data_IF_718580235393
#
_entry.id   IF_718580235393
#
_cell.length_a   1.000
_cell.length_b   1.000
_cell.length_c   1.000
_cell.angle_alpha   90.00
_cell.angle_beta   90.00
_cell.angle_gamma   90.00
#
_symmetry.space_group_name_H-M   'P 1'
#
loop_
_entity.id
_entity.type
_entity.pdbx_description
1 polymer ?
#
# COMPACT_ATOMS: atom_id res chain seq x y z
N UNK A 1 -11.22 5.61 39.60
CA UNK A 1 -9.76 4.63 39.89
C UNK A 1 -9.34 4.11 38.76
N UNK A 2 -8.41 4.15 38.29
CA UNK A 2 -7.26 4.09 37.72
C UNK A 2 -7.58 2.37 37.82
N UNK A 3 -7.74 1.46 36.96
CA UNK A 3 -7.20 0.01 37.13
C UNK A 3 -6.51 -0.36 36.70
N UNK A 4 -5.53 -0.92 37.72
CA UNK A 4 -3.76 -1.39 37.67
C UNK A 4 -3.84 -3.13 37.61
N UNK A 5 -3.24 -3.58 36.85
CA UNK A 5 -2.97 -4.91 36.72
C UNK A 5 -1.51 -5.37 37.50
N UNK A 6 -1.92 -6.88 38.53
CA UNK A 6 -0.47 -6.94 38.53
C UNK A 6 0.47 -7.60 38.27
N UNK A 7 -0.15 -8.36 36.56
CA UNK A 7 0.96 -8.99 35.61
C UNK A 7 0.18 -9.06 34.34
N UNK A 8 0.76 -9.34 33.74
CA UNK A 8 0.33 -9.81 32.25
C UNK A 8 -1.36 -11.02 32.04
N UNK A 9 -1.28 -11.61 32.89
CA UNK A 9 -2.86 -12.37 32.79
C UNK A 9 -3.55 -12.04 33.32
N UNK A 10 -3.45 -10.93 34.36
CA UNK A 10 -4.83 -10.19 34.63
C UNK A 10 -5.37 -9.43 33.89
N UNK A 11 -4.40 -8.42 33.07
CA UNK A 11 -4.45 -7.43 32.43
C UNK A 11 -5.19 -8.47 31.11
N UNK A 12 -4.84 -9.68 30.50
CA UNK A 12 -5.60 -10.76 29.35
C UNK A 12 -6.78 -10.99 29.59
N UNK A 13 -7.01 -11.50 30.99
CA UNK A 13 -8.11 -12.15 31.28
C UNK A 13 -9.42 -10.75 31.36
N UNK A 14 -8.67 -10.05 31.89
CA UNK A 14 -9.81 -9.02 32.31
C UNK A 14 -10.08 -8.22 30.56
N UNK A 15 -9.23 -8.12 29.60
CA UNK A 15 -9.75 -7.41 28.35
C UNK A 15 -10.24 -8.41 27.65
N UNK A 16 -10.09 -9.92 27.96
CA UNK A 16 -10.39 -11.06 27.05
C UNK A 16 -12.25 -10.64 27.86
N UNK A 17 -12.65 -10.63 28.79
CA UNK A 17 -13.72 -10.34 29.41
C UNK A 17 -14.82 -8.92 29.14
N UNK A 18 -13.96 -8.00 28.66
CA UNK A 18 -14.37 -7.08 28.34
C UNK A 18 -14.71 -6.75 26.57
N UNK A 19 -14.04 -7.68 26.10
CA UNK A 19 -14.25 -7.67 24.46
C UNK A 19 -15.82 -8.86 24.14
N UNK A 20 -15.93 -9.69 25.50
CA UNK A 20 -17.59 -10.36 25.55
C UNK A 20 -18.41 -9.59 25.80
N UNK A 21 -18.29 -8.18 26.21
CA UNK A 21 -19.54 -7.24 26.43
C UNK A 21 -20.55 -7.14 25.49
N UNK A 22 -21.91 -6.81 25.66
CA UNK A 22 -23.12 -6.76 24.57
C UNK A 22 -22.54 -5.58 24.16
N UNK A 23 -22.63 -4.96 22.50
CA UNK A 23 -22.22 -4.25 21.69
C UNK A 23 -20.96 -3.98 21.63
N UNK A 24 -19.82 -4.45 22.07
CA UNK A 24 -18.41 -4.78 21.97
C UNK A 24 -18.30 -5.41 20.33
N UNK A 25 -17.40 -4.40 19.70
CA UNK A 25 -16.80 -5.22 18.03
C UNK A 25 -15.19 -4.93 18.28
N UNK A 26 -14.06 -5.94 18.07
CA UNK A 26 -13.04 -5.97 17.76
C UNK A 26 -13.52 -5.46 16.37
N UNK A 27 -11.88 -3.80 16.04
CA UNK A 27 -11.48 -3.45 15.11
C UNK A 27 -10.75 -4.45 13.76
N UNK A 28 -11.26 -4.53 12.64
CA UNK A 28 -10.14 -4.78 11.53
C UNK A 28 -8.68 -4.38 11.68
N UNK A 29 -8.46 -3.48 11.91
CA UNK A 29 -7.36 -3.00 11.58
C UNK A 29 -7.38 -1.24 13.18
N UNK A 30 -6.69 -1.16 13.26
CA UNK A 30 -6.28 0.14 14.14
C UNK A 30 -4.26 0.63 14.39
N UNK A 31 -4.65 1.95 14.66
CA UNK A 31 -3.10 2.34 15.09
C UNK A 31 -3.00 3.45 15.91
N UNK A 32 -2.34 4.42 16.50
CA UNK A 32 -2.23 5.22 16.90
C UNK A 32 -1.71 6.27 15.64
N UNK A 33 -2.07 7.34 14.67
CA UNK A 33 -1.45 8.05 14.03
C UNK A 33 -1.29 9.62 14.49
N UNK A 34 0.36 10.07 14.14
CA UNK A 34 0.27 11.45 14.45
C UNK A 34 -0.11 12.17 12.80
N UNK A 35 -0.81 13.39 13.00
CA UNK A 35 -1.41 13.59 11.93
C UNK A 35 -0.71 15.59 11.74
N UNK A 36 -0.75 15.77 10.42
CA UNK A 36 -0.26 17.19 10.01
C UNK A 36 -1.21 17.80 9.76
N UNK A 37 -1.46 19.16 10.06
CA UNK A 37 -3.16 19.67 9.48
C UNK A 37 -2.47 20.76 8.58
N UNK A 38 -3.62 21.13 8.22
CA UNK A 38 -3.85 22.11 7.04
C UNK A 38 -2.84 24.12 8.28
N UNK A 39 -2.39 24.77 7.04
CA UNK A 39 -1.44 26.26 7.67
C UNK A 39 -2.84 27.07 8.05
N UNK A 40 -3.96 26.97 6.48
CA UNK A 40 -4.47 27.93 6.45
C UNK A 40 -5.99 27.59 7.52
N UNK A 41 -6.20 26.40 7.47
CA UNK A 41 -7.63 25.50 8.30
C UNK A 41 -6.71 24.35 9.08
N UNK A 42 -6.51 24.60 10.24
CA UNK A 42 -5.86 23.66 11.52
C UNK A 42 -6.92 22.56 11.59
N UNK A 43 -8.58 22.60 11.16
CA UNK A 43 -9.37 21.53 11.01
C UNK A 43 -8.89 20.09 10.45
N UNK A 44 -8.54 20.87 8.90
CA UNK A 44 -8.14 19.93 8.09
C UNK A 44 -6.88 19.21 8.01
N UNK A 45 -6.85 17.92 8.17
CA UNK A 45 -6.12 16.54 7.91
C UNK A 45 -4.99 17.07 6.40
N UNK A 46 -3.59 16.80 6.55
CA UNK A 46 -3.21 16.67 5.46
C UNK A 46 -2.45 15.67 4.96
N UNK A 47 -1.93 14.93 6.13
CA UNK A 47 -1.58 13.65 6.29
C UNK A 47 -1.52 12.94 7.79
N UNK A 48 -1.30 11.60 7.67
CA UNK A 48 -1.46 10.86 8.74
C UNK A 48 -0.28 9.73 8.93
N UNK A 49 0.69 9.95 9.81
CA UNK A 49 1.60 9.03 9.91
C UNK A 49 1.60 7.58 10.86
N UNK A 50 1.54 7.07 10.70
CA UNK A 50 1.59 5.39 11.48
C UNK A 50 2.81 4.54 11.96
N UNK A 51 3.07 4.58 13.44
CA UNK A 51 4.47 3.65 13.21
C UNK A 51 4.03 2.65 13.62
N UNK A 52 2.81 2.18 14.21
CA UNK A 52 2.41 0.86 14.54
C UNK A 52 1.22 0.75 13.40
N UNK A 53 1.38 -0.01 12.61
CA UNK A 53 -0.55 -0.31 12.33
C UNK A 53 -0.60 -2.14 12.81
N UNK A 54 -2.38 -1.99 13.02
CA UNK A 54 -2.63 -3.71 13.04
C UNK A 54 -3.98 -3.72 12.37
N UNK A 55 -3.73 -5.43 11.85
CA UNK A 55 -4.52 -5.66 10.71
C UNK A 55 -4.85 -7.50 11.18
N UNK A 56 -5.93 -7.48 12.17
CA UNK A 56 -6.83 -8.71 12.56
C UNK A 56 -6.35 -9.01 13.58
N UNK A 57 -5.37 -8.32 14.52
CA UNK A 57 -4.22 -8.83 15.41
C UNK A 57 -3.99 -7.61 16.63
N UNK A 58 -3.58 -8.05 17.74
CA UNK A 58 -3.70 -7.00 19.32
C UNK A 58 -4.90 -6.99 19.63
N UNK A 59 -5.78 -7.41 19.72
CA UNK A 59 -7.14 -6.90 20.10
C UNK A 59 -7.40 -6.92 21.74
N UNK A 60 -6.31 -7.24 22.54
CA UNK A 60 -6.25 -6.66 23.92
C UNK A 60 -6.18 -5.32 23.90
N UNK A 61 -4.94 -5.04 22.86
CA UNK A 61 -4.42 -3.66 22.75
C UNK A 61 -5.34 -3.11 22.28
N UNK A 62 -6.09 -3.05 21.39
CA UNK A 62 -7.23 -2.30 20.72
C UNK A 62 -8.48 -1.89 21.93
N UNK A 63 -8.43 -3.14 22.64
CA UNK A 63 -9.63 -3.15 23.68
C UNK A 63 -9.44 -2.32 24.96
N UNK A 64 -7.83 -2.01 25.34
CA UNK A 64 -7.43 -1.50 26.05
C UNK A 64 -7.50 0.16 25.74
N UNK A 65 -6.91 0.52 24.79
CA UNK A 65 -7.14 1.78 24.31
C UNK A 65 -8.54 2.26 23.76
N UNK A 66 -9.61 1.27 23.64
CA UNK A 66 -10.92 1.40 23.99
C UNK A 66 -11.45 1.88 25.52
N UNK A 67 -10.91 0.66 26.31
CA UNK A 67 -11.43 1.40 27.63
C UNK A 67 -10.95 2.41 28.35
N UNK A 68 -9.54 2.90 27.87
CA UNK A 68 -9.18 4.20 28.25
C UNK A 68 -9.83 5.38 27.64
N UNK A 69 -10.46 4.83 26.63
CA UNK A 69 -11.26 6.50 26.22
C UNK A 69 -12.72 6.58 26.60
N UNK A 70 -13.26 5.12 27.08
CA UNK A 70 -14.55 5.43 27.89
C UNK A 70 -14.47 5.74 29.22
N UNK A 71 -13.16 5.37 29.89
CA UNK A 71 -12.59 5.90 30.99
C UNK A 71 -12.70 7.35 30.90
N UNK A 72 -12.51 8.04 29.95
CA UNK A 72 -11.75 9.61 29.63
C UNK A 72 -13.18 10.05 29.33
N UNK A 73 -14.55 9.95 29.13
CA UNK A 73 -16.27 9.87 28.87
C UNK A 73 -15.75 10.53 27.58
N UNK A 74 -15.02 9.05 26.79
CA UNK A 74 -15.62 9.26 24.65
C UNK A 74 -16.09 7.76 24.69
N UNK A 75 -17.80 8.30 23.73
CA UNK A 75 -18.36 7.30 23.77
C UNK A 75 -17.08 6.51 22.46
N UNK A 76 -17.12 5.03 21.98
CA UNK A 76 -16.97 4.99 21.27
C UNK A 76 -18.30 4.39 20.11
N UNK A 77 -18.17 4.58 18.79
CA UNK A 77 -19.35 3.76 17.94
C UNK A 77 -19.09 2.84 17.30
N UNK A 78 -19.76 1.37 17.67
CA UNK A 78 -19.23 0.43 17.10
C UNK A 78 -20.12 -0.10 15.87
N UNK A 79 -20.97 1.01 15.67
CA UNK A 79 -21.41 0.89 14.47
C UNK A 79 -21.57 1.36 12.55
N UNK A 80 -20.15 2.01 13.46
CA UNK A 80 -19.64 2.93 12.43
C UNK A 80 -18.76 2.13 11.45
N UNK A 81 -18.56 2.47 10.34
CA UNK A 81 -17.48 1.61 9.23
C UNK A 81 -16.17 1.96 10.42
N UNK A 82 -16.18 3.25 10.76
CA UNK A 82 -14.44 3.69 11.17
C UNK A 82 -14.54 4.48 12.07
N UNK A 83 -13.99 4.44 13.24
CA UNK A 83 -14.00 5.85 14.57
C UNK A 83 -12.31 6.25 14.49
N UNK A 84 -12.66 7.54 14.51
CA UNK A 84 -11.46 8.11 15.05
C UNK A 84 -11.72 9.43 15.44
N UNK A 85 -10.67 9.34 16.86
CA UNK A 85 -10.50 10.33 18.05
C UNK A 85 -9.16 10.50 18.22
N UNK A 86 -9.58 12.05 19.19
CA UNK A 86 -8.29 12.69 19.53
C UNK A 86 -7.44 11.55 20.71
N UNK A 87 -6.36 11.19 20.70
CA UNK A 87 -5.57 10.58 21.63
C UNK A 87 -4.79 11.87 22.62
N UNK A 88 -5.45 12.38 23.71
CA UNK A 88 -5.53 13.71 24.07
C UNK A 88 -4.43 12.83 25.65
N UNK A 89 -3.73 13.83 25.91
CA UNK A 89 -2.83 13.59 26.87
C UNK A 89 -3.57 12.64 28.29
N UNK A 90 -4.79 13.01 28.70
CA UNK A 90 -5.68 12.74 29.38
C UNK A 90 -5.66 11.01 29.23
N UNK A 91 -6.13 10.58 27.83
CA UNK A 91 -6.42 9.43 27.17
C UNK A 91 -4.91 8.72 27.35
N UNK A 92 -3.71 9.02 26.93
CA UNK A 92 -2.35 8.44 26.93
C UNK A 92 -2.17 7.90 28.23
N UNK A 93 -2.23 8.87 29.28
CA UNK A 93 -1.90 8.70 30.89
C UNK A 93 -2.81 7.09 31.40
N UNK A 94 -4.07 7.41 30.94
CA UNK A 94 -4.91 6.47 30.94
C UNK A 94 -4.48 4.93 30.72
N UNK A 95 -4.20 4.86 29.24
CA UNK A 95 -3.88 4.09 28.60
C UNK A 95 -2.50 3.39 29.08
N UNK A 96 -1.53 4.15 29.42
CA UNK A 96 -0.38 4.24 29.84
C UNK A 96 -0.29 2.94 31.46
N UNK A 97 -0.74 3.94 32.08
CA UNK A 97 -1.46 2.84 33.14
C UNK A 97 -2.12 1.65 33.28
N UNK A 98 -2.65 1.41 32.35
CA UNK A 98 -3.41 0.15 32.06
C UNK A 98 -2.41 -1.16 31.14
N UNK A 99 -1.07 -0.51 30.27
CA UNK A 99 -0.03 -0.61 29.91
C UNK A 99 1.12 -1.33 30.76
N UNK A 100 1.16 -0.64 32.16
CA UNK A 100 2.36 -0.60 32.69
C UNK A 100 2.79 -1.58 33.37
N UNK A 101 1.93 -2.95 33.42
CA UNK A 101 2.44 -4.79 33.58
C UNK A 101 3.38 -4.82 32.58
N UNK A 102 3.38 -4.14 31.45
CA UNK A 102 4.91 -4.12 29.84
C UNK A 102 5.76 -3.35 29.71
N UNK A 103 5.72 -2.70 31.00
CA UNK A 103 6.82 -1.37 31.01
C UNK A 103 8.49 -1.64 30.70
N UNK A 104 8.54 -3.15 31.58
CA UNK A 104 9.69 -3.73 31.82
C UNK A 104 10.50 -4.83 30.51
N UNK A 105 9.30 -4.41 29.43
CA UNK A 105 9.73 -5.38 27.71
C UNK A 105 9.09 -4.78 27.02
N UNK A 106 8.90 -3.33 27.34
CA UNK A 106 7.92 -2.73 26.26
C UNK A 106 8.73 -2.38 24.77
N UNK A 107 10.17 -2.72 24.56
CA UNK A 107 10.32 -3.24 23.07
C UNK A 107 9.74 -4.45 22.78
N UNK A 108 9.40 -5.33 22.73
CA UNK A 108 8.55 -6.49 22.82
C UNK A 108 7.00 -6.04 22.26
N UNK A 109 6.10 -5.03 23.31
CA UNK A 109 5.19 -4.89 22.49
C UNK A 109 4.61 -3.38 21.75
N UNK A 110 4.97 -3.83 20.57
CA UNK A 110 5.17 -2.33 19.59
C UNK A 110 3.86 -1.14 20.23
N UNK A 111 2.65 -1.74 20.19
CA UNK A 111 1.49 -0.76 20.67
C UNK A 111 2.02 -0.33 22.05
N UNK A 112 2.19 -0.47 23.38
CA UNK A 112 3.03 -0.29 24.22
C UNK A 112 4.64 0.87 24.30
N UNK A 113 4.86 0.40 23.11
CA UNK A 113 6.24 1.28 22.81
C UNK A 113 5.71 2.53 22.05
N UNK A 114 4.89 2.27 21.70
CA UNK A 114 4.11 3.43 20.54
C UNK A 114 3.46 4.59 21.43
N UNK A 115 2.46 3.99 21.81
CA UNK A 115 2.06 4.99 23.43
C UNK A 115 3.06 5.76 24.47
N UNK A 116 4.25 4.60 24.52
CA UNK A 116 5.33 5.52 25.10
C UNK A 116 6.08 6.64 24.56
N UNK A 117 6.16 6.35 23.52
CA UNK A 117 7.28 7.70 22.26
C UNK A 117 5.54 8.81 22.39
N UNK A 118 4.33 8.24 22.32
CA UNK A 118 3.40 9.07 22.06
C UNK A 118 3.36 10.44 23.40
N UNK A 119 3.47 9.68 24.78
CA UNK A 119 3.74 10.12 26.24
C UNK A 119 4.80 11.38 26.18
N UNK A 120 5.99 10.52 25.65
CA UNK A 120 7.33 11.34 25.36
C UNK A 120 6.82 12.51 24.83
N UNK A 121 6.42 12.79 23.56
CA UNK A 121 6.34 13.68 22.78
C UNK A 121 5.42 14.75 23.49
N UNK A 122 4.47 14.76 24.58
CA UNK A 122 3.27 15.31 25.30
C UNK A 122 4.32 15.84 26.72
N UNK A 123 4.84 15.18 26.92
CA UNK A 123 5.94 15.97 28.28
C UNK A 123 7.41 16.86 27.37
N UNK A 124 7.68 16.32 26.11
CA UNK A 124 9.05 17.07 25.90
C UNK A 124 8.77 18.49 25.06
N UNK A 125 7.48 18.58 24.71
CA UNK A 125 6.99 19.52 23.63
C UNK A 125 5.51 19.96 24.99
N UNK A 126 5.61 20.85 25.44
CA UNK A 126 4.31 22.19 26.27
C UNK A 126 3.37 22.57 25.04
N UNK A 127 4.11 22.74 24.05
CA UNK A 127 3.18 23.16 22.44
C UNK A 127 2.66 22.32 21.91
N UNK A 128 3.12 21.63 22.07
CA UNK A 128 1.82 20.24 21.61
C UNK A 128 1.03 20.05 21.63
N UNK A 129 -0.17 20.98 20.52
CA UNK A 129 -1.40 20.77 20.63
C UNK A 129 -1.81 19.30 20.73
N UNK A 130 -3.17 19.18 21.71
CA UNK A 130 -3.57 17.71 22.27
C UNK A 130 -4.24 17.14 20.82
N UNK A 131 -4.63 17.92 19.72
CA UNK A 131 -4.69 17.49 18.41
C UNK A 131 -4.24 16.26 17.49
N UNK A 132 -2.45 16.65 18.09
CA UNK A 132 -1.53 15.93 17.11
C UNK A 132 -1.67 14.41 16.96
N UNK A 133 -2.22 13.79 18.02
CA UNK A 133 -2.09 12.40 17.46
C UNK A 133 -3.83 11.87 17.91
N UNK A 134 -4.09 10.82 16.93
CA UNK A 134 -5.50 10.24 16.82
C UNK A 134 -5.15 8.67 17.36
N UNK A 135 -6.35 8.10 17.90
CA UNK A 135 -6.76 6.89 17.67
C UNK A 135 -7.40 6.60 16.52
N UNK A 136 -7.26 5.89 15.66
CA UNK A 136 -7.37 5.51 14.75
C UNK A 136 -8.08 3.99 14.40
N UNK A 137 -9.80 3.40 14.54
CA UNK A 137 -10.13 2.16 14.50
C UNK A 137 -10.89 2.03 13.02
N UNK A 138 -10.56 0.67 12.56
CA UNK A 138 -11.73 0.37 11.40
C UNK A 138 -12.39 -0.63 11.51
N UNK A 139 -13.57 -0.43 12.13
CA UNK A 139 -14.78 -1.92 12.44
C UNK A 139 -14.90 -2.58 11.18
N UNK A 140 -15.31 -1.92 10.17
CA UNK A 140 -15.50 -2.48 8.99
C UNK A 140 -14.36 -2.22 7.77
N UNK A 141 -14.02 -2.96 7.29
CA UNK A 141 -13.48 -2.60 5.54
C UNK A 141 -14.42 -2.27 4.34
N UNK A 142 -14.61 -0.87 5.14
CA UNK A 142 -15.50 -0.08 3.89
C UNK A 142 -14.53 0.60 3.32
N UNK A 143 -15.61 1.71 2.24
CA UNK A 143 -14.78 2.89 1.80
C UNK A 143 -14.56 4.06 3.36
N UNK A 144 -13.35 4.40 3.24
CA UNK A 144 -12.13 5.21 3.98
C UNK A 144 -13.22 6.65 4.08
N UNK A 145 -13.49 7.44 5.41
CA UNK A 145 -14.13 8.67 5.28
C UNK A 145 -13.28 9.67 5.91
N UNK A 146 -12.24 9.31 6.47
CA UNK A 146 -10.86 10.35 6.74
C UNK A 146 -10.01 9.66 6.48
N UNK A 147 -8.72 11.21 6.11
CA UNK A 147 -7.49 10.94 5.87
C UNK A 147 -6.95 10.13 6.53
N UNK A 148 -7.10 9.58 7.73
CA UNK A 148 -6.29 9.07 8.98
C UNK A 148 -6.71 7.03 8.46
N UNK A 149 -8.09 7.40 8.24
CA UNK A 149 -8.28 5.80 7.64
C UNK A 149 -7.61 5.80 6.16
N UNK A 150 -7.37 6.11 5.30
CA UNK A 150 -7.33 5.79 4.38
C UNK A 150 -5.47 6.07 4.67
N UNK A 151 -4.85 6.72 5.25
CA UNK A 151 -3.12 6.58 5.67
C UNK A 151 -3.39 4.62 6.02
N UNK A 152 -4.19 5.01 7.06
CA UNK A 152 -4.16 3.50 8.32
C UNK A 152 -3.64 2.51 6.39
N UNK A 153 -5.19 2.38 5.80
CA UNK A 153 -5.16 1.19 4.60
C UNK A 153 -4.02 1.48 4.03
N UNK A 154 -3.10 2.44 3.80
CA UNK A 154 -2.19 2.10 3.00
C UNK A 154 -1.24 1.54 3.47
N UNK A 155 -1.00 2.37 4.60
CA UNK A 155 0.17 1.38 5.46
C UNK A 155 0.51 0.24 5.27
N UNK A 156 -0.88 -0.65 5.52
CA UNK A 156 -1.32 -2.03 5.74
C UNK A 156 -1.09 -2.64 4.29
N UNK A 157 -1.29 -2.13 2.96
CA UNK A 157 -0.57 -2.87 2.20
C UNK A 157 1.05 -2.48 1.99
N UNK A 158 1.31 -0.93 2.27
CA UNK A 158 2.67 -1.02 2.08
C UNK A 158 3.43 -1.55 2.99
N UNK A 159 2.94 -1.94 4.20
CA UNK A 159 4.06 -2.76 5.23
C UNK A 159 3.59 -4.52 5.01
N UNK A 160 3.04 -5.10 3.86
CA UNK A 160 2.90 -6.00 3.57
C UNK A 160 1.74 -7.08 4.63
N UNK A 161 1.07 -5.98 5.68
CA UNK A 161 0.31 -6.90 6.24
C UNK A 161 -1.22 -7.01 5.69
N UNK A 162 -1.94 -6.64 4.42
CA UNK A 162 -2.45 -7.14 3.53
C UNK A 162 -2.03 -6.97 1.80
N UNK A 163 -2.38 -8.04 1.09
CA UNK A 163 -2.09 -8.00 -0.63
C UNK A 163 -3.02 -6.72 -0.82
N UNK A 164 -2.21 -5.94 -2.07
CA UNK A 164 -2.77 -5.63 -2.66
C UNK A 164 -4.24 -5.86 -3.42
N UNK A 165 -5.72 -5.27 -3.13
CA UNK A 165 -6.65 -5.72 -3.80
C UNK A 165 -7.36 -5.84 -3.24
N UNK A 166 -7.44 -6.63 -1.91
CA UNK A 166 -7.74 -7.30 -0.38
C UNK A 166 -8.20 -6.44 0.52
N UNK A 167 -7.81 -5.02 0.43
CA UNK A 167 -9.03 -4.30 1.32
C UNK A 167 -9.87 -3.13 0.29
N UNK A 168 -10.83 -2.66 1.06
CA UNK A 168 -11.26 -1.32 0.38
C UNK A 168 -10.66 0.06 0.02
N UNK A 169 -10.50 0.50 -0.91
CA UNK A 169 -9.92 1.89 -1.16
C UNK A 169 -10.84 2.81 -1.69
N UNK A 170 -11.89 2.77 -2.63
CA UNK A 170 -12.79 3.40 -3.31
C UNK A 170 -12.97 4.58 -2.13
N UNK A 171 -13.08 5.44 -2.79
CA UNK A 171 -13.44 6.67 -2.82
C UNK A 171 -12.35 7.23 -1.89
N UNK A 172 -10.91 6.77 -1.64
CA UNK A 172 -9.55 7.83 -0.82
C UNK A 172 -9.12 8.45 -1.52
N UNK A 173 -9.40 8.70 -3.17
CA UNK A 173 -8.62 10.28 -4.17
C UNK A 173 -9.56 11.19 -3.63
N UNK A 174 -11.02 10.93 -3.05
CA UNK A 174 -12.03 12.00 -2.49
C UNK A 174 -12.07 12.89 -1.23
N UNK A 175 -11.34 11.64 -0.36
CA UNK A 175 -11.08 11.87 0.77
C UNK A 175 -9.11 12.92 0.97
N UNK A 176 -8.73 12.00 0.43
CA UNK A 176 -7.35 12.93 0.29
C UNK A 176 -7.44 14.22 0.00
N UNK A 177 -6.49 15.34 0.22
CA UNK A 177 -6.87 16.26 -0.14
C UNK A 177 -5.20 16.71 -0.62
N UNK A 178 -5.54 17.56 -1.83
CA UNK A 178 -3.97 17.67 -3.07
C UNK A 178 -3.58 18.90 -2.13
N UNK A 179 -2.10 18.45 -2.19
CA UNK A 179 -1.23 19.61 -1.42
C UNK A 179 -0.02 19.22 -2.32
N UNK A 180 1.03 20.24 -1.48
CA UNK A 180 2.58 20.46 -1.88
C UNK A 180 3.10 19.49 -0.58
N UNK A 181 4.25 18.51 -1.37
CA UNK A 181 5.11 18.24 -0.73
C UNK A 181 6.33 18.57 -0.34
N UNK A 182 7.28 18.51 0.66
CA UNK A 182 8.36 19.31 0.36
C UNK A 182 9.30 18.18 0.63
N UNK A 183 10.44 18.53 0.48
CA UNK A 183 11.85 17.62 0.57
C UNK A 183 11.87 16.97 1.95
N UNK A 184 11.18 17.82 2.82
CA UNK A 184 10.88 17.13 4.24
C UNK A 184 10.12 16.42 4.47
N UNK A 185 9.44 15.93 3.56
CA UNK A 185 7.92 15.41 3.62
C UNK A 185 7.17 16.06 3.97
N UNK A 186 6.64 17.63 4.58
CA UNK A 186 5.69 17.97 5.04
C UNK A 186 4.42 18.21 4.05
N UNK A 187 3.57 18.34 4.47
CA UNK A 187 2.52 19.08 3.13
C UNK A 187 1.95 20.07 3.79
N UNK A 188 2.05 21.02 2.74
CA UNK A 188 1.75 22.14 2.58
C UNK A 188 0.39 22.71 1.60
N UNK A 189 -0.52 23.41 2.26
CA UNK A 189 -1.82 23.49 1.46
C UNK A 189 -1.61 24.42 -0.01
N UNK A 190 -1.63 24.08 -0.81
CA UNK A 190 -1.33 25.03 -2.02
C UNK A 190 -2.35 26.50 -2.08
N UNK A 191 -3.30 26.50 -1.53
CA UNK A 191 -4.15 28.19 -1.29
C UNK A 191 -3.49 28.93 -0.26
N UNK A 192 -2.88 28.01 0.90
CA UNK A 192 -1.81 29.01 1.59
C UNK A 192 -0.55 29.50 1.01
N UNK A 193 0.21 28.54 0.67
CA UNK A 193 1.36 29.00 -1.12
C UNK A 193 1.39 30.48 -1.15
N UNK A 194 0.25 30.05 -1.97
CA UNK A 194 -0.45 31.11 -2.67
C UNK A 194 -0.55 32.53 -2.52
N UNK A 195 -1.12 32.55 -0.80
CA UNK A 195 -1.65 33.14 -0.26
C UNK A 195 -0.14 34.01 0.40
N UNK A 196 0.92 33.14 0.54
CA UNK A 196 2.37 33.82 1.70
C UNK A 196 3.11 33.63 0.28
N UNK A 197 2.73 33.23 -0.75
CA UNK A 197 4.05 33.47 -1.83
C UNK A 197 4.89 35.02 -1.59
N UNK A 198 4.61 35.75 -1.84
CA UNK A 198 5.69 36.91 -1.63
C UNK A 198 6.29 37.21 -0.73
N UNK A 199 5.88 37.08 0.37
CA UNK A 199 6.64 37.01 1.98
C UNK A 199 7.37 35.97 1.90
N UNK A 200 7.10 34.70 1.71
CA UNK A 200 8.20 33.48 1.85
C UNK A 200 9.25 33.71 0.33
N UNK A 201 8.97 34.10 -0.77
CA UNK A 201 10.17 34.09 -1.46
C UNK A 201 11.26 35.70 -1.22
N UNK A 202 10.57 36.40 -0.44
CA UNK A 202 11.44 37.57 -0.40
C UNK A 202 12.04 37.67 1.05
N UNK A 203 11.29 36.67 1.74
CA UNK A 203 11.87 36.45 3.24
C UNK A 203 13.34 35.35 2.41
N UNK A 204 13.01 34.48 2.10
CA UNK A 204 13.96 33.79 1.73
C UNK A 204 13.58 32.12 2.11
N UNK A 205 12.01 32.23 2.76
CA UNK A 205 11.50 30.64 3.15
C UNK A 205 10.59 30.10 2.37
N UNK A 206 10.74 30.53 1.29
CA UNK A 206 10.13 29.18 0.34
C UNK A 206 10.56 28.01 0.01
N UNK A 207 9.80 27.20 0.68
CA UNK A 207 9.44 25.67 0.70
C UNK A 207 10.51 25.04 -0.53
N UNK A 208 11.43 24.13 -0.48
CA UNK A 208 11.53 23.43 -1.24
C UNK A 208 10.60 22.20 -1.88
N UNK A 209 9.67 22.24 -2.82
CA UNK A 209 8.61 21.70 -3.65
C UNK A 209 9.04 20.70 -4.25
N UNK A 210 9.08 19.31 -3.77
CA UNK A 210 9.33 18.23 -4.76
C UNK A 210 8.06 17.40 -5.08
N UNK A 211 7.05 17.30 -5.15
CA UNK A 211 5.45 16.96 -5.72
C UNK A 211 4.35 17.95 -5.34
N UNK A 212 3.44 17.93 -6.24
CA UNK A 212 2.02 17.80 -5.95
C UNK A 212 1.01 16.71 -6.02
N UNK A 213 0.54 16.43 -5.31
CA UNK A 213 0.08 15.03 -4.85
C UNK A 213 -1.13 15.21 -3.78
N UNK A 214 -2.23 14.22 -4.04
CA UNK A 214 -2.78 14.00 -2.70
C UNK A 214 -2.36 12.35 -2.36
N UNK A 215 -1.05 11.69 -3.26
CA UNK A 215 -0.65 10.54 -2.60
C UNK A 215 0.66 10.74 -2.21
N UNK A 216 0.86 10.58 -1.08
CA UNK A 216 2.53 10.32 -0.68
C UNK A 216 3.34 8.96 -1.33
N UNK A 217 4.92 9.96 -1.33
CA UNK A 217 5.45 8.63 -2.34
C UNK A 217 5.95 7.65 -0.77
N UNK A 218 6.29 6.35 -1.54
CA UNK A 218 6.26 5.39 -0.56
C UNK A 218 7.49 5.46 0.59
N UNK A 219 8.46 5.74 0.07
CA UNK A 219 10.02 6.17 1.12
C UNK A 219 9.38 7.57 1.80
N UNK A 220 8.70 8.46 2.18
CA UNK A 220 8.14 9.36 3.10
C UNK A 220 7.27 8.51 3.77
N UNK A 221 7.18 7.10 4.01
CA UNK A 221 6.57 6.89 4.92
C UNK A 221 6.73 5.14 5.43
N UNK A 222 7.54 4.77 4.65
CA UNK A 222 8.20 3.07 4.51
C UNK A 222 9.54 3.13 4.10
N UNK A 223 10.11 2.14 5.27
CA UNK A 223 11.19 1.94 5.92
C UNK A 223 11.14 0.34 4.69
N UNK A 224 11.98 0.31 3.56
CA UNK A 224 12.03 -0.59 3.11
C UNK A 224 13.01 -2.36 4.06
N UNK A 225 12.56 -3.29 2.75
CA UNK A 225 13.94 -4.27 3.61
C UNK A 225 14.87 -3.60 3.00
N UNK A 226 16.35 -4.11 3.44
CA UNK A 226 17.74 -4.03 3.15
C UNK A 226 18.05 -4.30 1.62
N UNK A 227 17.39 -5.02 1.02
CA UNK A 227 17.79 -5.91 -0.03
C UNK A 227 16.53 -5.24 -0.59
N UNK A 228 15.77 -4.31 -0.69
CA UNK A 228 15.03 -3.40 -1.72
C UNK A 228 15.66 -2.20 -2.49
N UNK A 229 15.80 -1.84 -3.28
CA UNK A 229 16.09 -0.55 -4.19
C UNK A 229 15.10 0.10 -4.72
N UNK A 230 14.88 1.24 -4.47
CA UNK A 230 14.16 2.44 -5.13
C UNK A 230 15.48 3.42 -5.24
N UNK A 231 15.70 3.18 -6.66
CA UNK A 231 16.11 4.62 -7.33
C UNK A 231 15.68 6.07 -7.42
N UNK A 232 14.95 5.93 -6.83
CA UNK A 232 14.03 7.64 -7.57
C UNK A 232 12.65 7.36 -6.76
N UNK A 233 12.53 8.05 -5.46
CA UNK A 233 11.65 8.60 -4.92
C UNK A 233 10.11 8.35 -5.13
N UNK A 234 10.13 9.55 -6.27
CA UNK A 234 9.20 9.90 -6.98
C UNK A 234 8.29 8.44 -7.95
N UNK A 235 8.76 7.65 -8.17
CA UNK A 235 8.46 6.00 -9.05
C UNK A 235 7.58 5.27 -7.83
N UNK A 236 7.92 5.60 -6.76
CA UNK A 236 6.65 4.39 -6.05
C UNK A 236 5.78 5.18 -5.40
N UNK A 237 4.59 5.35 -5.17
CA UNK A 237 3.43 5.82 -4.15
C UNK A 237 3.10 4.64 -2.82
N UNK A 238 3.16 5.81 -2.26
CA UNK A 238 2.75 4.88 -0.93
C UNK A 238 1.14 4.58 -1.18
N UNK A 239 1.52 3.41 -0.33
CA UNK A 239 -0.07 2.37 -0.82
C UNK A 239 0.39 0.84 -1.83
N UNK A 240 1.58 1.51 -2.35
CA UNK A 240 2.66 0.06 -3.14
C UNK A 240 2.91 -0.93 -2.02
N UNK A 241 2.73 -1.99 -2.70
CA UNK A 241 3.57 -3.34 -1.77
C UNK A 241 4.64 -3.73 -2.40
N UNK A 242 6.14 -3.58 -1.95
CA UNK A 242 7.03 -4.02 -2.45
C UNK A 242 8.10 -4.88 -1.82
N UNK A 243 7.79 -5.72 -2.28
CA UNK A 243 8.78 -7.13 -1.95
C UNK A 243 9.99 -6.92 -1.71
N UNK A 244 10.58 -7.28 -0.52
CA UNK A 244 12.30 -7.84 -0.09
C UNK A 244 12.62 -8.20 -1.59
N UNK A 245 14.09 -7.55 -2.18
CA UNK A 245 14.80 -7.73 -3.03
C UNK A 245 13.79 -7.46 -4.42
N UNK A 246 12.95 -6.64 -4.74
CA UNK A 246 12.65 -5.47 -5.75
C UNK A 246 13.52 -4.50 -6.04
N UNK A 247 13.91 -4.36 -6.92
CA UNK A 247 14.91 -2.81 -7.63
C UNK A 247 13.66 -2.22 -8.56
N UNK A 248 13.31 -1.19 -8.07
CA UNK A 248 12.24 0.04 -9.21
C UNK A 248 13.72 1.14 -9.69
N UNK A 249 13.72 0.88 -10.87
CA UNK A 249 14.62 2.07 -11.85
C UNK A 249 14.56 3.44 -11.91
N UNK A 250 15.38 4.38 -11.85
CA UNK A 250 14.72 5.15 -12.56
C UNK A 250 14.29 5.62 -14.09
N UNK A 251 13.57 6.47 -14.10
CA UNK A 251 13.22 6.65 -15.99
C UNK A 251 12.14 6.59 -15.85
N UNK A 252 11.42 5.25 -16.64
CA UNK A 252 10.02 5.02 -16.93
C UNK A 252 9.52 4.03 -15.62
N UNK A 253 10.34 3.62 -15.08
CA UNK A 253 9.59 2.57 -13.81
C UNK A 253 8.36 3.79 -12.61
N UNK A 254 7.21 2.91 -11.97
CA UNK A 254 6.22 2.91 -11.68
C UNK A 254 5.12 2.60 -11.10
N UNK A 255 5.30 2.58 -9.71
CA UNK A 255 4.81 1.20 -9.04
C UNK A 255 3.80 2.05 -8.19
N UNK A 256 2.13 2.22 -8.94
CA UNK A 256 1.04 3.19 -8.26
C UNK A 256 0.44 2.23 -7.22
N UNK A 257 -0.15 3.54 -6.42
CA UNK A 257 -0.98 2.66 -5.11
C UNK A 257 -1.72 1.11 -5.56
N UNK A 258 -2.49 0.85 -4.22
CA UNK A 258 -3.13 -0.69 -4.62
C UNK A 258 -2.43 -1.57 -5.62
N UNK A 259 -0.68 -1.81 -6.07
CA UNK A 259 -0.27 -2.24 -6.87
C UNK A 259 1.20 -2.90 -5.96
N UNK A 260 1.77 -3.86 -7.10
CA UNK A 260 2.92 -4.14 -6.34
C UNK A 260 3.57 -5.47 -7.15
N UNK A 261 4.82 -5.77 -6.09
CA UNK A 261 5.11 -7.10 -6.17
C UNK A 261 5.11 -8.16 -5.12
N UNK A 262 5.39 -9.70 -5.53
CA UNK A 262 5.09 -10.47 -4.82
C UNK A 262 6.09 -11.64 -4.12
N UNK A 263 7.33 -10.83 -4.29
CA UNK A 263 8.54 -11.25 -4.05
C UNK A 263 9.96 -10.05 -4.90
N UNK A 264 10.79 -10.87 -5.60
CA UNK A 264 11.99 -9.70 -5.44
C UNK A 264 12.13 -9.64 -7.21
N UNK A 265 11.31 -8.42 -7.71
CA UNK A 265 10.92 -8.11 -9.44
C UNK A 265 11.87 -7.12 -9.55
N UNK A 266 12.23 -6.67 -11.05
CA UNK A 266 13.08 -6.02 -11.66
C UNK A 266 11.64 -5.03 -11.96
N UNK A 267 11.91 -3.76 -11.97
CA UNK A 267 10.92 -2.76 -12.02
C UNK A 267 11.57 -1.73 -12.96
N UNK A 268 11.74 -1.85 -14.04
CA UNK A 268 11.77 -0.68 -15.02
C UNK A 268 10.69 0.06 -16.08
N UNK A 269 9.69 -0.32 -16.02
CA UNK A 269 8.54 0.01 -16.69
C UNK A 269 7.48 -0.04 -15.84
N UNK A 270 5.91 0.61 -15.95
CA UNK A 270 5.15 0.91 -15.38
C UNK A 270 4.12 -0.20 -14.25
N UNK A 271 4.19 -0.44 -13.64
CA UNK A 271 3.10 -1.17 -12.77
C UNK A 271 2.08 -0.30 -12.03
N UNK A 272 0.64 -0.26 -13.22
CA UNK A 272 -0.22 0.54 -12.69
C UNK A 272 -1.06 -0.16 -11.66
N UNK A 273 -1.88 0.86 -11.31
CA UNK A 273 -3.05 1.01 -10.20
C UNK A 273 -3.82 -0.74 -10.09
N UNK A 274 -3.67 -1.42 -9.35
CA UNK A 274 -4.38 -2.52 -8.90
C UNK A 274 -3.51 -3.57 -9.76
N UNK A 275 -2.41 -3.37 -10.34
CA UNK A 275 -1.35 -4.76 -11.10
C UNK A 275 -0.92 -5.55 -9.58
N UNK A 276 0.08 -6.32 -9.76
CA UNK A 276 0.31 -7.29 -9.60
C UNK A 276 1.46 -8.13 -10.09
N UNK A 277 2.75 -8.22 -9.75
CA UNK A 277 3.82 -8.78 -10.26
C UNK A 277 4.76 -9.41 -9.84
N UNK A 278 4.36 -10.56 -9.97
CA UNK A 278 4.73 -12.48 -9.55
C UNK A 278 6.65 -12.43 -9.26
N UNK A 279 7.17 -12.75 -8.09
CA UNK A 279 8.55 -12.96 -7.93
C UNK A 279 9.45 -13.41 -9.33
N UNK A 280 10.63 -13.17 -9.03
CA UNK A 280 11.18 -13.36 -10.39
C UNK A 280 11.31 -13.18 -12.05
N UNK A 281 10.49 -11.62 -12.10
CA UNK A 281 9.81 -11.53 -13.13
C UNK A 281 10.30 -9.79 -13.14
N UNK A 282 11.23 -9.58 -14.57
CA UNK A 282 11.14 -8.41 -15.36
C UNK A 282 10.96 -7.66 -15.95
N UNK A 283 10.03 -6.48 -15.66
CA UNK A 283 9.52 -5.35 -16.18
C UNK A 283 10.36 -4.81 -17.23
N UNK A 284 10.16 -4.79 -18.14
CA UNK A 284 11.41 -3.93 -18.97
C UNK A 284 11.76 -2.39 -19.14
N UNK A 285 12.38 -1.70 -19.33
CA UNK A 285 12.46 -0.62 -19.62
C UNK A 285 11.78 0.22 -20.78
N UNK A 286 10.52 0.79 -19.77
CA UNK A 286 9.53 1.42 -20.65
C UNK A 286 8.16 0.54 -20.58
N UNK A 287 7.98 -0.63 -20.67
CA UNK A 287 7.46 -1.56 -20.05
C UNK A 287 6.03 -1.17 -19.60
N UNK A 288 4.59 -1.30 -19.84
CA UNK A 288 3.15 -0.83 -19.42
C UNK A 288 2.67 -1.67 -19.00
N UNK A 289 2.11 -2.16 -18.24
CA UNK A 289 1.43 -2.93 -17.41
C UNK A 289 0.02 -1.68 -17.09
N UNK A 290 -1.44 -2.45 -18.10
CA UNK A 290 -2.23 -1.61 -17.66
C UNK A 290 -2.89 -1.85 -16.80
N UNK A 291 -3.78 -1.00 -15.75
CA UNK A 291 -4.72 -0.69 -14.82
C UNK A 291 -5.83 -0.84 -15.57
N UNK A 292 -6.96 -1.05 -14.20
CA UNK A 292 -8.12 -1.52 -14.83
C UNK A 292 -8.95 -0.07 -15.34
N UNK A 293 -8.80 1.22 -14.57
CA UNK A 293 -9.55 2.40 -15.49
C UNK A 293 -8.71 2.20 -16.66
N UNK A 294 -8.23 1.69 -17.00
CA UNK A 294 -7.24 2.47 -18.48
C UNK A 294 -6.96 1.97 -19.26
N UNK A 295 -7.52 0.52 -19.53
CA UNK A 295 -7.23 -0.62 -20.32
C UNK A 295 -7.81 -2.14 -20.26
N UNK A 296 -8.56 -2.02 -19.64
CA UNK A 296 -9.20 -3.72 -19.09
C UNK A 296 -10.15 -3.91 -18.39
N UNK A 297 -11.37 -3.27 -19.33
CA UNK A 297 -12.79 -2.77 -19.15
C UNK A 297 -12.40 -3.71 -17.42
N UNK A 298 -12.36 -2.91 -16.32
CA UNK A 298 -12.03 -3.07 -15.10
C UNK A 298 -11.54 -4.71 -14.69
N UNK A 299 -11.10 -5.40 -15.32
CA UNK A 299 -10.02 -6.35 -15.29
C UNK A 299 -8.54 -6.30 -14.55
N UNK A 300 -8.88 -6.75 -12.92
CA UNK A 300 -6.79 -6.47 -12.63
C UNK A 300 -6.09 -7.12 -13.50
N UNK A 301 -4.55 -6.81 -14.00
CA UNK A 301 -4.19 -7.62 -14.78
C UNK A 301 -3.30 -8.10 -13.43
N UNK A 302 -2.54 -9.22 -13.53
CA UNK A 302 -1.49 -9.90 -12.38
C UNK A 302 -0.83 -10.73 -13.38
N UNK A 303 0.38 -10.34 -13.40
CA UNK A 303 1.46 -11.32 -14.04
C UNK A 303 2.16 -12.07 -13.13
N UNK A 304 2.66 -13.33 -13.48
CA UNK A 304 2.79 -14.79 -12.91
C UNK A 304 4.70 -14.30 -12.33
N UNK A 305 5.17 -15.21 -11.60
CA UNK A 305 6.89 -15.68 -11.85
C UNK A 305 7.20 -15.56 -12.61
N UNK A 306 8.72 -15.21 -12.85
CA UNK A 306 9.22 -15.82 -13.86
C UNK A 306 9.11 -15.21 -15.28
N UNK A 307 8.61 -13.89 -15.11
CA UNK A 307 7.83 -13.49 -16.90
C UNK A 307 8.70 -12.11 -16.88
N UNK A 308 9.10 -12.28 -18.65
CA UNK A 308 9.63 -11.10 -18.80
C UNK A 308 8.51 -10.09 -19.41
N UNK A 309 8.71 -8.19 -19.57
CA UNK A 309 7.86 -7.75 -20.44
C UNK A 309 8.85 -7.16 -20.89
N UNK A 310 9.34 -7.31 -22.16
CA UNK A 310 10.12 -6.68 -23.56
C UNK A 310 10.02 -5.43 -23.33
N UNK A 311 11.26 -4.40 -23.43
CA UNK A 311 11.27 -2.93 -23.54
C UNK A 311 10.06 -2.39 -24.18
N UNK A 312 9.63 -1.65 -23.80
CA UNK A 312 8.48 -0.61 -24.47
C UNK A 312 6.84 -1.84 -24.69
N UNK A 313 6.85 -2.70 -24.53
CA UNK A 313 5.75 -3.46 -24.48
C UNK A 313 4.45 -3.46 -23.37
N UNK A 314 3.50 -3.57 -24.68
CA UNK A 314 2.02 -3.19 -23.76
C UNK A 314 1.53 -4.37 -23.45
N UNK A 315 0.74 -4.54 -21.60
CA UNK A 315 0.56 -5.87 -21.28
C UNK A 315 -0.89 -5.40 -20.69
N UNK A 316 -2.03 -5.76 -21.48
CA UNK A 316 -3.40 -5.74 -20.75
C UNK A 316 -4.40 -7.11 -20.33
N UNK A 317 -3.55 -8.08 -20.45
CA UNK A 317 -3.84 -9.30 -20.02
C UNK A 317 -3.27 -9.72 -19.38
N UNK A 318 -4.14 -10.56 -17.89
CA UNK A 318 -3.22 -11.46 -16.96
C UNK A 318 -2.12 -12.39 -17.96
N UNK A 319 -0.99 -12.98 -16.88
CA UNK A 319 -0.33 -13.66 -17.65
C UNK A 319 0.45 -14.85 -16.77
N UNK A 320 0.39 -16.13 -17.09
CA UNK A 320 0.75 -17.14 -16.01
C UNK A 320 2.42 -16.90 -15.87
N UNK A 321 2.85 -17.66 -15.11
CA UNK A 321 4.45 -18.31 -15.06
C UNK A 321 5.09 -18.61 -16.38
N UNK A 322 6.49 -18.08 -16.19
CA UNK A 322 7.19 -18.26 -17.33
C UNK A 322 6.87 -17.65 -18.54
N UNK A 323 6.05 -16.68 -18.24
CA UNK A 323 5.60 -15.76 -19.49
C UNK A 323 6.74 -14.75 -20.43
N UNK A 324 6.74 -13.86 -21.94
CA UNK A 324 7.57 -13.78 -22.07
C UNK A 324 6.55 -12.63 -23.29
N UNK A 325 6.48 -11.22 -23.06
CA UNK A 325 5.95 -10.22 -23.93
C UNK A 325 7.34 -9.87 -24.57
N UNK A 326 7.53 -9.80 -25.87
CA UNK A 326 8.73 -8.99 -26.55
C UNK A 326 8.76 -8.07 -26.77
N UNK A 327 9.52 -7.01 -26.93
CA UNK A 327 9.98 -5.77 -27.24
C UNK A 327 9.10 -4.82 -27.74
N UNK A 328 8.56 -3.91 -27.46
CA UNK A 328 7.72 -3.03 -28.70
C UNK A 328 6.28 -3.62 -28.79
N UNK A 329 5.72 -4.54 -28.51
CA UNK A 329 4.59 -5.46 -28.36
C UNK A 329 3.39 -4.77 -27.92
N UNK A 330 1.89 -4.99 -28.45
CA UNK A 330 1.20 -4.84 -27.55
C UNK A 330 0.03 -5.84 -27.39
N UNK A 331 0.04 -6.34 -26.56
CA UNK A 331 -1.03 -7.62 -25.96
C UNK A 331 -2.42 -7.27 -24.86
N UNK A 332 -3.03 -6.45 -25.81
CA UNK A 332 -4.25 -6.30 -25.18
C UNK A 332 -5.63 -7.17 -25.58
N UNK A 333 -6.33 -6.67 -24.45
CA UNK A 333 -7.74 -8.14 -24.06
C UNK A 333 -8.14 -8.65 -26.01
N UNK A 334 -8.82 -7.91 -27.28
CA UNK A 334 -8.81 -8.14 -28.20
C UNK A 334 -7.53 -8.20 -29.24
N UNK A 335 -6.54 -8.50 -29.02
CA UNK A 335 -5.30 -8.67 -29.77
C UNK A 335 -5.88 -10.17 -30.22
N UNK A 336 -5.34 -10.83 -31.86
CA UNK A 336 -5.47 -11.49 -32.37
C UNK A 336 -4.05 -12.10 -32.32
N UNK A 337 -3.96 -13.22 -31.40
CA UNK A 337 -3.10 -14.15 -31.41
C UNK A 337 -3.21 -15.63 -32.18
N UNK A 338 -2.08 -15.54 -32.84
CA UNK A 338 -1.97 -16.90 -33.53
C UNK A 338 -1.21 -17.91 -33.03
N UNK A 339 -1.69 -18.82 -33.18
CA UNK A 339 -0.80 -20.01 -32.47
C UNK A 339 -0.74 -21.61 -33.18
N UNK A 340 0.39 -21.98 -33.88
CA UNK A 340 0.73 -22.81 -34.63
C UNK A 340 0.36 -24.45 -34.02
N UNK A 341 -0.16 -25.37 -35.00
CA UNK A 341 -0.78 -26.62 -34.81
C UNK A 341 1.04 -26.98 -33.43
N UNK A 342 1.81 -27.01 -33.98
CA UNK A 342 2.85 -27.37 -32.88
C UNK A 342 3.31 -27.01 -31.73
N UNK A 343 2.79 -25.76 -31.76
CA UNK A 343 2.93 -24.69 -30.29
C UNK A 343 2.08 -25.28 -29.14
N UNK A 344 0.79 -25.02 -30.15
CA UNK A 344 -0.63 -25.31 -29.56
C UNK A 344 -0.42 -27.15 -28.46
N UNK A 345 0.01 -28.47 -29.16
CA UNK A 345 0.10 -29.41 -28.27
C UNK A 345 1.68 -29.08 -27.31
N UNK A 346 2.61 -27.99 -27.55
CA UNK A 346 3.28 -28.12 -26.43
C UNK A 346 2.66 -26.73 -25.36
N UNK A 347 2.05 -26.23 -25.77
CA UNK A 347 1.30 -25.17 -24.34
C UNK A 347 0.23 -25.69 -24.04
N UNK A 348 -0.65 -26.87 -24.44
CA UNK A 348 -1.46 -27.62 -24.42
C UNK A 348 -0.71 -28.93 -22.79
N UNK A 349 0.63 -29.58 -23.23
CA UNK A 349 1.17 -29.86 -22.01
C UNK A 349 1.62 -29.25 -20.37
N UNK A 350 1.78 -27.55 -21.07
CA UNK A 350 2.09 -26.69 -19.71
C UNK A 350 0.73 -26.25 -18.98
N UNK A 351 -0.57 -26.48 -20.27
CA UNK A 351 -1.65 -25.94 -19.68
C UNK A 351 -2.34 -26.97 -19.74
N UNK A 352 -2.70 -27.88 -19.03
CA UNK A 352 -3.74 -29.03 -19.43
C UNK A 352 -5.32 -28.53 -18.76
N UNK A 353 -5.45 -27.90 -18.55
CA UNK A 353 -6.76 -27.59 -18.07
C UNK A 353 -7.36 -26.51 -19.20
N UNK A 354 -6.66 -25.97 -20.09
CA UNK A 354 -7.02 -25.18 -21.69
C UNK A 354 -6.87 -26.27 -22.76
N UNK A 355 -8.19 -26.01 -23.32
CA UNK A 355 -8.31 -26.57 -25.01
C UNK A 355 -7.82 -25.67 -25.71
N UNK A 356 -6.72 -25.93 -26.79
CA UNK A 356 -6.17 -25.41 -27.59
C UNK A 356 -6.59 -26.03 -28.91
N UNK A 357 -7.82 -25.85 -29.05
CA UNK A 357 -8.88 -26.47 -30.15
C UNK A 357 -8.65 -25.01 -31.67
N UNK A 358 -8.32 -23.81 -31.28
CA UNK A 358 -8.59 -23.30 -32.62
C UNK A 358 -6.85 -22.67 -32.97
N UNK A 359 -6.80 -22.02 -33.76
CA UNK A 359 -5.27 -21.69 -34.42
C UNK A 359 -5.02 -20.17 -34.17
N UNK A 360 -6.51 -18.94 -33.66
CA UNK A 360 -6.51 -17.66 -33.34
C UNK A 360 -7.03 -17.43 -32.39
N UNK A 361 -6.33 -16.83 -31.19
CA UNK A 361 -7.35 -16.76 -29.73
C UNK A 361 -7.47 -14.73 -30.01
N UNK A 362 -8.46 -14.85 -29.05
CA UNK A 362 -8.29 -13.15 -28.11
C UNK A 362 -7.33 -13.59 -27.30
N UNK A 363 -6.32 -12.76 -26.80
CA UNK A 363 -5.53 -12.05 -25.69
C UNK A 363 -5.63 -12.47 -25.02
N UNK A 364 -6.81 -12.08 -24.26
CA UNK A 364 -8.13 -12.05 -23.25
C UNK A 364 -8.53 -13.84 -22.99
N UNK A 365 -8.28 -14.66 -23.84
CA UNK A 365 -8.96 -16.17 -24.04
C UNK A 365 -7.75 -16.35 -23.38
N UNK A 366 -6.59 -16.13 -23.84
CA UNK A 366 -5.40 -16.62 -23.16
C UNK A 366 -4.63 -16.23 -21.84
N UNK A 367 -4.93 -15.17 -21.11
CA UNK A 367 -5.25 -14.75 -19.81
C UNK A 367 -5.05 -15.49 -18.71
N UNK A 368 -3.93 -15.52 -18.25
CA UNK A 368 -3.13 -16.17 -16.74
C UNK A 368 -2.78 -18.02 -17.41
N UNK A 369 -2.60 -18.01 -18.48
CA UNK A 369 -1.78 -19.45 -19.04
C UNK A 369 -0.35 -19.07 -19.15
N UNK A 370 0.38 -20.16 -18.66
CA UNK A 370 1.86 -20.30 -18.00
C UNK A 370 2.50 -20.48 -19.48
N UNK A 371 3.59 -19.86 -19.47
CA UNK A 371 4.95 -20.48 -20.66
C UNK A 371 4.44 -19.67 -21.84
N UNK A 372 3.79 -18.62 -22.22
CA UNK A 372 3.55 -17.98 -23.25
C UNK A 372 4.18 -16.81 -23.71
N UNK A 373 4.94 -17.16 -24.88
CA UNK A 373 5.61 -16.07 -25.40
C UNK A 373 5.42 -15.66 -26.58
N UNK A 374 5.07 -13.93 -26.40
CA UNK A 374 3.97 -13.40 -27.39
C UNK A 374 5.14 -12.77 -28.20
N UNK A 375 5.07 -12.72 -29.63
CA UNK A 375 5.99 -12.23 -30.79
C UNK A 375 5.12 -11.86 -31.86
N UNK A 376 5.44 -10.63 -32.38
CA UNK A 376 5.37 -10.36 -33.38
C UNK A 376 6.36 -10.74 -34.78
N UNK A 377 5.34 -10.89 -35.86
CA UNK A 377 5.81 -11.33 -36.85
C UNK A 377 6.22 -9.92 -38.36
N UNK A 378 7.78 -10.02 -38.27
CA UNK A 378 8.02 -9.19 -38.82
C UNK A 378 7.42 -8.44 -40.12
N UNK A 379 6.87 -9.77 -41.34
CA UNK A 379 7.21 -9.48 -42.21
C UNK A 379 5.31 -8.92 -42.46
N UNK A 380 4.65 -9.70 -41.47
CA UNK A 380 3.10 -9.65 -41.72
C UNK A 380 2.17 -8.68 -40.71
N UNK A 381 3.21 -8.44 -39.29
CA UNK A 381 2.80 -7.53 -38.03
C UNK A 381 1.78 -8.47 -37.23
N UNK A 382 1.63 -9.83 -37.86
CA UNK A 382 0.59 -10.61 -36.81
C UNK A 382 1.47 -11.00 -35.40
N UNK A 383 0.58 -10.92 -34.59
CA UNK A 383 0.71 -11.65 -32.97
C UNK A 383 0.79 -12.81 -33.21
N UNK A 384 2.25 -13.44 -32.13
CA UNK A 384 1.82 -15.10 -32.07
C UNK A 384 2.10 -15.10 -30.94
N UNK A 385 1.81 -16.20 -30.25
CA UNK A 385 2.47 -17.16 -29.46
C UNK A 385 2.56 -18.43 -29.36
N UNK A 386 3.82 -18.98 -28.82
CA UNK A 386 4.66 -20.22 -28.63
C UNK A 386 4.69 -20.09 -27.18
N UNK A 387 5.68 -21.48 -26.93
CA UNK A 387 6.33 -22.39 -25.87
C UNK A 387 7.04 -21.86 -25.16
N UNK A 388 7.15 -20.80 -23.82
CA UNK A 388 8.46 -20.31 -23.57
C UNK A 388 9.75 -20.96 -23.80
N UNK A 389 10.90 -20.83 -24.22
CA UNK A 389 12.18 -21.75 -24.00
C UNK A 389 12.93 -21.04 -23.30
N UNK A 390 12.59 -20.23 -22.43
CA UNK A 390 14.16 -19.00 -21.96
C UNK A 390 13.61 -18.91 -20.68
N UNK A 391 14.21 -19.57 -19.91
CA UNK A 391 14.56 -19.49 -18.17
C UNK A 391 15.02 -18.05 -17.90
N UNK A 392 13.99 -17.54 -17.32
CA UNK A 392 14.14 -16.24 -16.77
C UNK A 392 14.76 -15.87 -15.60
N UNK A 393 15.91 -15.31 -15.66
CA UNK A 393 16.84 -14.99 -14.29
C UNK A 393 16.94 -13.66 -14.17
N UNK A 394 16.80 -13.61 -12.96
CA UNK A 394 17.38 -12.05 -12.37
C UNK A 394 18.91 -11.97 -12.24
N UNK A 395 19.57 -10.80 -12.33
CA UNK A 395 21.09 -10.79 -12.08
C UNK A 395 21.19 -10.51 -10.56
N UNK A 396 21.44 -11.11 -9.60
CA UNK A 396 22.20 -11.49 -8.48
C UNK A 396 22.40 -11.02 -7.93
N UNK A 397 23.74 -9.92 -8.95
CA UNK A 397 24.32 -8.98 -8.04
C UNK A 397 23.44 -7.35 -8.32
N UNK A 398 21.87 -7.50 -8.80
CA UNK A 398 21.39 -6.49 -9.00
C UNK A 398 20.89 -6.46 -7.81
N UNK A 399 20.18 -7.72 -7.32
CA UNK A 399 19.04 -8.01 -5.94
C UNK A 399 19.17 -8.42 -4.48
#
# INVERSE_FOLDING_TARGET
MSKEFKDANEFKEFFEEFRKKDGYKDPVAFGIARVDRGQKNSDKILQASYAVVNYKESFLSAAAFIYALQKCDVEVDFSASEFVTDLTPKVAKKASKLFSVFEKDIKSHKNVENLHAVKMAFEDDLELNENKFKLVFLFDDAKPLSVEAVYLKLYLISLGKVAPRTIVLDGAFGVLPNVAWTSQNIPIELEWLRENEISLKMFGEYPAIVSVDKFPRFLSHIIPADNTRILDAAKVRMGAAVHPGTVVMPGAAYINFNAGTTGGVMVEGRVSSSVVVGEGSDVGGGASILGVLSGTNGNPVSIGKHCLLGANSVTGVPLGDNCIVDAGIAVLEGTKVYISASEREKLAKINPSFKFEAEIYKALELGGLNGLHFRQNSQTGQITASASKRAIKLNEALH
#
